data_IF_791255123002
#
_entry.id   IF_791255123002
#
_cell.length_a   1.000
_cell.length_b   1.000
_cell.length_c   1.000
_cell.angle_alpha   90.00
_cell.angle_beta   90.00
_cell.angle_gamma   90.00
#
_symmetry.space_group_name_H-M   'P 1'
#
loop_
_entity.id
_entity.type
_entity.pdbx_description
1 polymer ?
#
# COMPACT_ATOMS: atom_id res chain seq x y z
N UNK A 1 17.26 -4.41 -6.98
CA UNK A 1 17.37 -5.83 -6.39
C UNK A 1 16.69 -5.69 -4.71
N UNK A 2 16.99 -4.80 -4.35
CA UNK A 2 16.23 -4.29 -2.91
C UNK A 2 14.79 -4.32 -2.55
N UNK A 3 14.07 -3.46 -3.61
CA UNK A 3 12.67 -2.97 -3.26
C UNK A 3 11.82 -4.46 -3.77
N UNK A 4 12.10 -5.57 -3.80
CA UNK A 4 11.45 -6.74 -3.61
C UNK A 4 10.89 -7.43 -2.49
N UNK A 5 11.84 -7.14 -1.67
CA UNK A 5 11.37 -7.49 -0.45
C UNK A 5 11.35 -6.85 0.72
N UNK A 6 11.28 -5.64 0.16
CA UNK A 6 11.39 -4.50 1.45
C UNK A 6 9.54 -4.47 2.03
N UNK A 7 9.50 -4.40 3.29
CA UNK A 7 8.43 -4.38 4.00
C UNK A 7 7.11 -2.97 3.60
N UNK A 8 6.21 -3.44 3.37
CA UNK A 8 5.18 -2.36 2.58
C UNK A 8 4.24 -1.71 3.82
N UNK A 9 4.08 -0.80 4.35
CA UNK A 9 2.56 -0.18 4.94
C UNK A 9 2.23 0.33 4.25
N UNK A 10 0.85 0.01 4.18
CA UNK A 10 -0.38 0.52 3.34
C UNK A 10 -1.79 1.19 4.97
N UNK A 11 -1.86 2.05 4.46
CA UNK A 11 -2.22 3.10 5.79
C UNK A 11 -3.62 3.34 4.87
N UNK A 12 -4.83 3.02 5.64
CA UNK A 12 -6.09 3.73 5.44
C UNK A 12 -7.19 3.98 6.29
N UNK A 13 -7.96 4.41 6.08
CA UNK A 13 -9.31 4.68 6.85
C UNK A 13 -10.29 3.78 7.49
N UNK A 14 -10.38 3.00 8.00
CA UNK A 14 -11.17 1.85 8.83
C UNK A 14 -12.45 2.19 8.42
N UNK A 15 -13.82 1.18 8.70
CA UNK A 15 -15.23 1.74 8.54
C UNK A 15 -15.63 2.37 9.83
N UNK A 16 -14.79 3.05 11.04
CA UNK A 16 -14.86 3.74 11.94
C UNK A 16 -14.33 4.99 12.03
N UNK A 17 -13.78 5.21 10.63
CA UNK A 17 -13.01 6.64 10.22
C UNK A 17 -11.52 6.80 11.22
N UNK A 18 -11.49 6.17 11.83
CA UNK A 18 -9.91 5.64 12.17
C UNK A 18 -8.92 5.58 11.50
N UNK A 19 -7.80 6.40 11.33
CA UNK A 19 -6.33 6.27 10.52
C UNK A 19 -5.67 5.13 10.91
N UNK A 20 -5.80 3.70 10.33
CA UNK A 20 -5.04 2.37 10.17
C UNK A 20 -4.23 1.91 9.61
N UNK A 21 -3.30 1.40 9.82
CA UNK A 21 -2.29 0.58 8.57
C UNK A 21 -2.21 -0.99 8.85
N UNK A 22 -1.67 -1.37 7.71
CA UNK A 22 -1.37 -3.35 7.63
C UNK A 22 0.09 -3.22 6.93
N UNK A 23 0.84 -3.55 7.45
CA UNK A 23 2.33 -4.07 7.20
C UNK A 23 2.10 -5.61 6.61
N UNK A 24 3.12 -5.44 5.35
CA UNK A 24 3.14 -6.56 4.21
C UNK A 24 4.39 -6.45 4.09
N UNK A 25 5.24 -8.24 3.88
CA UNK A 25 6.32 -8.36 3.89
C UNK A 25 6.77 -8.01 2.92
N UNK A 26 5.82 -7.39 1.35
CA UNK A 26 6.29 -7.39 0.20
C UNK A 26 5.49 -6.50 -0.27
N UNK A 27 5.65 -5.08 -1.57
CA UNK A 27 4.30 -4.66 -2.20
C UNK A 27 3.85 -5.62 -3.27
N UNK A 28 4.50 -6.70 -3.39
CA UNK A 28 3.79 -8.05 -4.14
C UNK A 28 2.44 -8.69 -3.76
N UNK A 29 2.98 -8.99 -2.37
CA UNK A 29 2.02 -9.42 -1.45
C UNK A 29 0.46 -8.33 -1.31
N UNK A 30 1.11 -7.07 -0.55
CA UNK A 30 0.17 -5.81 -0.53
C UNK A 30 -0.96 -5.80 -1.43
N UNK A 31 0.02 -5.96 -2.55
CA UNK A 31 -0.86 -5.44 -3.93
C UNK A 31 -2.30 -6.73 -4.49
N UNK A 32 -1.76 -7.94 -4.11
CA UNK A 32 -2.03 -9.33 -4.13
C UNK A 32 -3.27 -9.30 -3.53
N UNK A 33 -3.43 -9.05 -1.86
CA UNK A 33 -4.44 -9.18 -1.20
C UNK A 33 -5.11 -8.16 -1.40
N UNK A 34 -4.91 -6.56 -1.96
CA UNK A 34 -5.54 -5.49 -1.86
C UNK A 34 -6.37 -5.80 -3.61
N UNK A 35 -6.26 -6.76 -4.30
CA UNK A 35 -6.46 -6.99 -5.66
C UNK A 35 -6.05 -6.09 -6.15
N UNK A 36 -5.37 -5.31 -6.72
CA UNK A 36 -4.99 -3.82 -6.93
C UNK A 36 -3.28 -4.36 -8.18
N UNK A 37 -3.55 -3.52 -9.43
CA UNK A 37 -2.50 -3.92 -10.09
C UNK A 37 -0.70 -3.11 -9.82
N UNK A 38 -0.35 -4.39 -9.65
CA UNK A 38 1.17 -4.75 -9.51
C UNK A 38 2.18 -3.35 -9.55
N UNK A 39 1.80 -3.06 -10.52
CA UNK A 39 3.36 -1.87 -11.49
C UNK A 39 2.77 -0.93 -11.08
N UNK A 40 1.49 -0.36 -10.66
CA UNK A 40 0.66 1.14 -10.70
C UNK A 40 0.95 1.19 -9.02
N UNK A 41 0.50 0.00 -8.18
CA UNK A 41 0.90 0.00 -7.07
C UNK A 41 2.23 0.40 -6.52
N UNK A 42 3.14 -0.22 -6.94
CA UNK A 42 4.57 -0.55 -6.94
C UNK A 42 5.23 1.27 -6.85
N UNK A 43 4.63 1.53 -8.23
CA UNK A 43 5.14 3.62 -8.91
C UNK A 43 4.43 4.39 -7.42
N UNK A 44 3.61 3.89 -6.96
CA UNK A 44 2.62 5.14 -6.24
C UNK A 44 3.74 5.10 -4.74
N UNK A 45 3.81 3.54 -4.06
CA UNK A 45 5.11 3.27 -3.33
C UNK A 45 6.04 4.51 -3.29
N UNK A 46 5.97 5.46 -2.26
CA UNK A 46 6.79 6.27 -1.50
C UNK A 46 6.70 7.21 -2.43
N UNK A 47 5.81 7.58 -3.79
CA UNK A 47 5.46 8.52 -3.93
C UNK A 47 4.27 9.74 -3.63
N UNK A 48 4.16 9.59 -2.61
CA UNK A 48 3.25 10.33 -1.49
C UNK A 48 1.83 10.41 -2.37
N UNK A 49 1.45 9.67 -3.70
CA UNK A 49 0.11 10.06 -4.34
C UNK A 49 -0.89 8.86 -3.92
N UNK A 50 -1.57 9.47 -3.49
CA UNK A 50 -2.83 8.13 -3.27
C UNK A 50 -3.42 7.34 -4.02
N UNK A 51 -3.63 6.54 -3.41
CA UNK A 51 -4.18 5.13 -4.52
C UNK A 51 -5.99 5.28 -3.80
N UNK A 52 -6.46 5.48 -5.27
CA UNK A 52 -8.01 4.95 -4.61
C UNK A 52 -8.28 3.30 -5.04
N UNK A 53 -9.15 2.64 -3.71
CA UNK A 53 -9.76 1.28 -4.39
C UNK A 53 -10.83 1.52 -3.58
N UNK A 54 -11.71 1.48 -4.51
CA UNK A 54 -13.14 1.06 -4.61
C UNK A 54 -13.54 2.34 -2.94
N UNK A 55 -13.51 3.62 -3.73
CA UNK A 55 -13.99 4.69 -3.14
C UNK A 55 -12.54 5.05 -1.98
N UNK A 56 -12.05 4.16 -1.30
CA UNK A 56 -11.01 4.89 0.17
C UNK A 56 -10.23 4.79 -0.74
N UNK A 57 -8.72 6.15 0.14
CA UNK A 57 -7.83 6.44 -0.06
C UNK A 57 -6.99 5.50 0.69
N UNK A 58 -6.01 5.28 0.28
CA UNK A 58 -4.87 4.45 0.39
C UNK A 58 -3.42 5.24 0.12
N UNK A 59 -2.73 4.88 1.40
CA UNK A 59 -1.39 5.68 0.78
C UNK A 59 -0.01 5.04 1.49
N UNK A 60 0.63 4.35 0.47
CA UNK A 60 1.44 3.43 0.46
C UNK A 60 3.15 3.54 0.41
N UNK A 61 3.62 3.18 1.79
CA UNK A 61 5.18 3.79 1.96
C UNK A 61 6.04 2.08 2.15
N UNK A 62 7.28 2.18 1.96
CA UNK A 62 8.28 1.66 2.41
C UNK A 62 8.45 1.58 3.89
N UNK A 63 7.99 0.24 4.77
CA UNK A 63 8.98 0.40 5.88
C UNK A 63 10.60 0.59 5.49
N UNK A 64 11.29 1.87 6.77
CA UNK A 64 12.56 1.98 6.43
C UNK A 64 13.35 0.89 7.35
#
# INVERSE_FOLDING_TARGET
MKDKNTVTNVFFTDENGVFSYKSYQTVKQAARDLKVNYERFRRNRDVKRTVFIDDQQYFIQSAK
#
